data_IF_970899589235
#
_entry.id   IF_970899589235
#
_cell.length_a   1.000
_cell.length_b   1.000
_cell.length_c   1.000
_cell.angle_alpha   90.00
_cell.angle_beta   90.00
_cell.angle_gamma   90.00
#
_symmetry.space_group_name_H-M   'P 1'
#
loop_
_entity.id
_entity.type
_entity.pdbx_description
1 polymer ?
#
# COMPACT_ATOMS: atom_id res chain seq x y z
N UNK A 1 9.87 16.24 -3.28
CA UNK A 1 9.48 17.02 -1.92
C UNK A 1 10.62 16.17 -1.10
N UNK A 2 11.17 17.24 0.00
CA UNK A 2 11.99 16.29 1.31
C UNK A 2 11.06 15.90 2.37
N UNK A 3 10.89 14.85 2.61
CA UNK A 3 10.04 14.60 3.88
C UNK A 3 10.78 15.01 5.10
N UNK A 4 10.03 15.90 5.94
CA UNK A 4 10.30 16.34 7.38
C UNK A 4 10.67 15.18 8.80
N UNK A 5 11.01 15.53 9.44
CA UNK A 5 11.08 14.52 9.95
C UNK A 5 9.61 14.04 11.04
N UNK A 6 8.57 15.05 10.93
CA UNK A 6 7.19 15.05 11.84
C UNK A 6 6.82 13.88 10.49
N UNK A 7 6.37 14.68 9.33
CA UNK A 7 5.86 13.91 8.04
C UNK A 7 6.51 12.07 7.88
N UNK A 8 7.82 12.17 8.25
CA UNK A 8 8.13 10.45 8.16
C UNK A 8 7.64 9.82 9.49
N UNK A 9 7.73 10.31 10.61
CA UNK A 9 6.70 9.46 11.29
C UNK A 9 5.13 9.22 11.72
N UNK A 10 5.13 10.70 10.80
CA UNK A 10 3.29 10.01 10.40
C UNK A 10 2.87 9.13 9.71
N UNK A 11 3.65 9.39 8.09
CA UNK A 11 3.43 8.14 7.52
C UNK A 11 4.50 6.70 7.56
N UNK A 12 5.11 6.40 8.27
CA UNK A 12 5.70 5.64 9.05
C UNK A 12 4.75 4.79 9.79
N UNK A 13 4.02 5.89 10.50
CA UNK A 13 2.80 4.79 11.72
C UNK A 13 1.76 4.97 11.09
N UNK A 14 1.35 5.20 9.91
CA UNK A 14 -0.13 5.14 9.20
C UNK A 14 0.49 3.91 8.28
N UNK A 15 1.74 3.70 7.67
CA UNK A 15 1.79 2.78 7.18
C UNK A 15 1.79 1.33 7.77
N UNK A 16 2.33 1.32 9.30
CA UNK A 16 1.73 0.31 10.61
C UNK A 16 0.81 0.14 10.86
N UNK A 17 0.00 1.00 10.83
CA UNK A 17 -1.53 0.56 11.00
C UNK A 17 -2.45 0.38 10.07
N UNK A 18 -2.06 0.73 8.26
CA UNK A 18 -2.97 0.32 7.67
C UNK A 18 -2.30 -1.27 7.30
N UNK A 19 -1.22 -1.08 7.45
CA UNK A 19 -0.69 -2.65 7.27
C UNK A 19 -1.21 -3.77 8.45
N UNK A 20 -1.66 -3.56 9.85
CA UNK A 20 -2.03 -4.35 10.66
C UNK A 20 -3.21 -4.36 10.48
N UNK A 21 -4.46 -3.40 10.20
CA UNK A 21 -5.72 -3.33 9.62
C UNK A 21 -5.72 -4.13 8.83
N UNK A 22 -4.96 -4.30 7.30
CA UNK A 22 -4.96 -5.47 6.40
C UNK A 22 -4.84 -7.03 7.07
N UNK A 23 -4.20 -6.99 8.15
CA UNK A 23 -3.53 -8.23 8.33
C UNK A 23 -4.50 -9.14 9.48
N UNK A 24 -5.37 -8.13 10.41
CA UNK A 24 -6.43 -8.55 11.59
C UNK A 24 -7.51 -8.03 11.05
N UNK A 25 -8.62 -6.99 10.13
CA UNK A 25 -9.55 -6.57 10.01
C UNK A 25 -10.02 -6.70 9.28
N UNK A 26 -9.37 -6.26 7.91
CA UNK A 26 -9.58 -6.03 6.66
C UNK A 26 -9.62 -7.51 5.63
N UNK A 27 -10.44 -8.17 6.33
CA UNK A 27 -10.24 -10.01 5.44
C UNK A 27 -10.65 -10.29 4.22
N UNK A 28 -11.45 -9.25 3.66
CA UNK A 28 -12.05 -9.31 2.44
C UNK A 28 -11.00 -8.75 1.63
N UNK A 29 -10.48 -7.44 1.65
CA UNK A 29 -9.31 -7.49 1.13
C UNK A 29 -8.19 -8.16 1.35
N UNK A 30 -7.55 -8.30 2.14
CA UNK A 30 -6.53 -9.28 2.57
C UNK A 30 -6.90 -10.84 1.91
N UNK A 31 -7.90 -11.57 1.75
CA UNK A 31 -8.52 -12.43 0.85
C UNK A 31 -8.55 -12.33 -0.72
N UNK A 32 -9.01 -11.13 -1.16
CA UNK A 32 -8.68 -10.48 -2.53
C UNK A 32 -6.96 -10.61 -3.30
N UNK A 33 -6.69 -10.12 -2.21
CA UNK A 33 -4.98 -9.86 -2.16
C UNK A 33 -4.52 -11.33 -2.53
N UNK A 34 -4.46 -12.01 -1.50
CA UNK A 34 -3.57 -13.19 -1.51
C UNK A 34 -4.13 -14.24 -2.69
N UNK A 35 -5.60 -13.91 -3.26
CA UNK A 35 -6.34 -14.49 -4.46
C UNK A 35 -5.65 -14.28 -5.39
N UNK A 36 -5.00 -13.53 -5.57
CA UNK A 36 -4.18 -12.99 -6.59
C UNK A 36 -2.48 -12.84 -6.70
N UNK A 37 -2.24 -14.26 -5.60
CA UNK A 37 -0.68 -14.41 -5.68
C UNK A 37 0.51 -13.51 -4.88
N UNK A 38 0.09 -12.04 -4.09
CA UNK A 38 0.31 -11.35 -3.50
C UNK A 38 0.90 -12.43 -1.89
N UNK A 39 1.90 -12.58 -1.84
CA UNK A 39 2.44 -12.60 -0.44
C UNK A 39 2.49 -11.52 0.49
N UNK A 40 1.60 -11.68 1.21
CA UNK A 40 1.58 -10.35 2.08
C UNK A 40 2.10 -10.57 3.77
N UNK A 41 2.97 -11.41 3.94
CA UNK A 41 4.25 -11.24 4.85
C UNK A 41 5.44 -10.14 4.84
N UNK A 42 5.46 -9.97 3.75
CA UNK A 42 6.58 -9.21 3.07
C UNK A 42 6.24 -8.12 2.27
N UNK A 43 4.77 -7.83 2.40
CA UNK A 43 4.17 -6.81 1.57
C UNK A 43 3.67 -5.56 2.73
N UNK A 44 4.01 -4.58 2.38
CA UNK A 44 3.09 -3.59 3.16
C UNK A 44 2.01 -2.54 2.45
N UNK A 45 0.43 -2.38 3.58
CA UNK A 45 0.37 -1.59 2.80
C UNK A 45 0.66 0.04 3.53
N UNK A 46 1.01 0.13 2.08
CA UNK A 46 1.33 1.68 1.95
C UNK A 46 0.74 3.30 2.09
N UNK A 47 -0.78 2.97 1.60
CA UNK A 47 -1.82 4.02 1.55
C UNK A 47 -3.31 3.35 1.35
N UNK A 48 -4.26 3.97 1.29
CA UNK A 48 -5.20 3.35 1.35
C UNK A 48 -6.56 4.39 1.16
N UNK A 49 -7.80 4.09 0.41
CA UNK A 49 -8.27 5.37 0.53
C UNK A 49 -9.65 4.78 -0.39
N UNK A 50 -10.63 5.56 -0.03
CA UNK A 50 -12.05 5.12 -1.05
C UNK A 50 -12.82 6.56 -1.55
N UNK A 51 -12.75 6.23 -2.79
CA UNK A 51 -13.51 7.18 -3.57
C UNK A 51 -15.22 7.26 -3.57
N UNK A 52 -15.80 8.83 -3.93
CA UNK A 52 -17.06 8.82 -3.41
C UNK A 52 -18.12 8.05 -4.08
N UNK A 53 -17.68 6.48 -5.02
CA UNK A 53 -18.56 5.33 -5.89
C UNK A 53 -18.07 4.74 -4.84
N UNK A 54 -17.35 4.58 -3.63
CA UNK A 54 -17.44 3.54 -2.74
C UNK A 54 -16.20 2.38 -3.42
N UNK A 55 -15.57 3.00 -4.08
CA UNK A 55 -13.88 1.89 -4.75
C UNK A 55 -13.04 2.31 -3.95
N UNK A 56 -12.28 0.99 -3.60
CA UNK A 56 -11.12 1.18 -2.37
C UNK A 56 -9.78 1.41 -3.89
N UNK A 57 -8.65 2.16 -3.57
CA UNK A 57 -7.36 2.30 -4.11
C UNK A 57 -6.73 1.93 -2.83
N UNK A 58 -5.35 1.88 -3.30
CA UNK A 58 -4.10 1.46 -2.35
C UNK A 58 -3.12 1.38 -3.18
N UNK A 59 -1.94 1.39 -2.25
CA UNK A 59 -0.79 0.70 -2.76
C UNK A 59 -0.04 -0.29 -1.86
N UNK A 60 0.70 -1.15 -2.76
CA UNK A 60 1.24 -2.53 -1.69
C UNK A 60 3.17 -2.04 -2.04
N UNK A 61 3.35 -2.45 -1.12
CA UNK A 61 5.17 -2.67 -1.41
C UNK A 61 5.16 -3.45 -0.68
N UNK A 62 6.19 -4.71 -1.66
CA UNK A 62 6.86 -5.72 -1.01
C UNK A 62 8.34 -5.53 -0.86
N UNK A 63 8.67 -5.74 0.66
CA UNK A 63 10.33 -4.82 0.75
C UNK A 63 11.52 -6.25 0.37
N UNK A 64 10.71 -7.37 -0.19
CA UNK A 64 11.81 -8.62 -0.50
C UNK A 64 12.31 -8.48 -1.94
N UNK A 65 10.89 -8.10 -2.45
CA UNK A 65 10.61 -8.71 -4.12
C UNK A 65 11.14 -6.87 -4.61
N UNK A 66 11.10 -5.54 -3.57
CA UNK A 66 11.26 -4.65 -4.66
C UNK A 66 10.52 -4.29 -5.36
N UNK A 67 9.19 -4.70 -5.26
CA UNK A 67 8.06 -4.50 -6.37
C UNK A 67 6.87 -3.42 -5.80
N UNK A 68 6.45 -2.74 -6.29
CA UNK A 68 5.24 -1.93 -6.10
C UNK A 68 3.72 -1.98 -6.74
N UNK A 69 3.07 -2.44 -6.26
CA UNK A 69 1.09 -2.38 -7.01
C UNK A 69 0.48 -1.85 -6.42
N UNK A 70 -0.36 -0.96 -7.19
CA UNK A 70 -1.17 -0.25 -7.38
C UNK A 70 -2.39 -1.16 -7.20
N UNK A 71 -3.55 -1.39 -6.35
CA UNK A 71 -5.08 -2.04 -6.46
C UNK A 71 -5.88 -0.71 -6.46
N UNK A 72 -6.77 -1.32 -7.47
CA UNK A 72 -8.11 -0.97 -7.19
C UNK A 72 -9.10 -2.05 -6.82
N UNK A 73 -10.14 -1.86 -5.60
CA UNK A 73 -11.49 -2.98 -5.58
C UNK A 73 -12.35 -2.14 -5.97
N UNK A 74 -13.59 -2.85 -6.59
CA UNK A 74 -14.81 -2.59 -7.05
C UNK A 74 -15.53 -3.84 -6.98
N UNK A 75 -16.83 -4.02 -6.58
CA UNK A 75 -17.64 -4.87 -6.87
C UNK A 75 -16.91 -6.46 -6.31
N UNK A 76 -15.78 -6.12 -5.43
CA UNK A 76 -15.44 -7.61 -4.85
C UNK A 76 -14.84 -8.10 -6.06
N UNK A 77 -14.32 -7.21 -6.59
CA UNK A 77 -13.06 -7.75 -7.67
C UNK A 77 -11.44 -6.47 -7.71
N UNK A 78 -10.36 -7.43 -7.72
CA UNK A 78 -9.38 -6.43 -7.68
C UNK A 78 -8.76 -6.23 -9.05
N UNK A 79 -7.96 -5.45 -9.41
CA UNK A 79 -7.43 -4.74 -10.52
C UNK A 79 -5.96 -4.33 -9.92
N UNK A 80 -5.04 -5.29 -10.46
CA UNK A 80 -3.69 -4.73 -10.44
C UNK A 80 -2.90 -4.34 -10.92
N UNK A 81 -1.81 -3.44 -10.65
CA UNK A 81 -1.00 -2.44 -11.92
C UNK A 81 0.13 -2.53 -11.09
N UNK A 82 1.14 -3.04 -12.24
CA UNK A 82 2.70 -3.19 -11.59
C UNK A 82 2.97 -1.91 -11.57
N UNK A 83 3.91 -0.90 -10.85
CA UNK A 83 4.41 0.26 -11.02
C UNK A 83 5.63 0.21 -11.00
N UNK A 84 6.81 0.73 -11.97
CA UNK A 84 7.77 0.22 -12.41
C UNK A 84 8.96 1.39 -11.69
N UNK A 85 8.32 2.48 -11.74
CA UNK A 85 9.07 4.05 -10.85
C UNK A 85 8.35 4.64 -9.51
N UNK A 86 9.02 5.14 -8.72
CA UNK A 86 8.21 5.60 -7.50
C UNK A 86 7.45 6.80 -7.83
N UNK A 87 8.37 7.61 -8.60
CA UNK A 87 7.92 8.63 -8.98
C UNK A 87 6.74 8.65 -9.40
N UNK A 88 6.16 7.43 -10.34
CA UNK A 88 5.12 7.52 -10.49
C UNK A 88 3.69 7.68 -9.75
N UNK A 89 3.81 7.14 -8.19
CA UNK A 89 3.08 7.55 -7.38
C UNK A 89 3.06 7.98 -6.43
N UNK A 90 4.47 8.72 -6.49
CA UNK A 90 4.70 9.41 -4.97
C UNK A 90 3.65 10.67 -4.88
N UNK A 91 4.14 11.02 -5.68
CA UNK A 91 2.29 12.55 -4.82
C UNK A 91 1.50 12.34 -4.64
N UNK A 92 0.63 10.97 -5.03
CA UNK A 92 -0.13 10.69 -4.57
C UNK A 92 -0.13 9.52 -3.13
N UNK A 93 1.04 8.74 -3.01
CA UNK A 93 1.37 8.02 -2.13
C UNK A 93 2.57 8.71 -1.56
N UNK A 94 2.95 9.50 -0.89
CA UNK A 94 3.94 10.25 -0.30
C UNK A 94 4.75 8.81 0.94
N UNK A 95 3.80 8.32 1.12
CA UNK A 95 4.14 7.40 2.16
C UNK A 95 5.22 6.46 1.95
N UNK A 96 5.21 6.39 0.33
CA UNK A 96 6.17 4.87 -0.49
C UNK A 96 7.34 5.00 -0.08
N UNK A 97 8.14 6.03 -0.24
CA UNK A 97 9.33 6.62 0.21
C UNK A 97 9.84 6.55 1.62
N UNK A 98 8.69 6.75 2.72
CA UNK A 98 9.45 6.14 3.81
C UNK A 98 9.24 4.29 4.08
N UNK A 99 8.03 3.92 3.36
CA UNK A 99 8.37 2.39 3.53
C UNK A 99 9.63 2.10 2.50
N UNK A 100 9.79 2.23 1.46
CA UNK A 100 11.25 1.73 0.88
C UNK A 100 12.28 2.28 1.67
N UNK A 101 12.51 3.23 2.74
CA UNK A 101 13.55 3.55 3.81
C UNK A 101 13.69 2.60 4.74
N UNK A 102 12.34 1.72 4.88
CA UNK A 102 12.00 1.13 6.15
C UNK A 102 12.45 -0.57 5.88
N UNK A 103 12.65 -0.79 4.68
CA UNK A 103 13.18 -2.11 4.10
C UNK A 103 14.98 -2.24 3.61
N UNK A 104 15.01 -1.42 4.50
CA UNK A 104 16.82 -1.43 4.77
C UNK A 104 17.12 -2.45 5.82
#
# INVERSE_FOLDING_TARGET
>A
MKITTEEFQDYKLEIEELTALLHNEWFDLKNLIISNNINLERTLLVGYYEDAEGKEHGLLYNKKDNFILKFEVFNNNISLTSIDQVNEVSDDYPQLQVAISLAD
#
